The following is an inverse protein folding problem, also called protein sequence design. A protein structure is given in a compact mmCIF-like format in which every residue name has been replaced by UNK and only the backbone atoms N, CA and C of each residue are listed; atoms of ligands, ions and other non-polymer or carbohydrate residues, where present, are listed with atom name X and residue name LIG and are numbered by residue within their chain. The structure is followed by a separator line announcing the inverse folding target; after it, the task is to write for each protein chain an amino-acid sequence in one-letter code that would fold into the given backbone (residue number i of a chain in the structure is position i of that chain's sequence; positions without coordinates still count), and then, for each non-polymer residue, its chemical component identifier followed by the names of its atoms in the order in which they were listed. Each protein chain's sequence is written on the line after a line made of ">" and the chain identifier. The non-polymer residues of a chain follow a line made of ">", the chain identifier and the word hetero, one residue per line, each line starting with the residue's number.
data_IF_564302448094
#
_entry.id   IF_564302448094
#
_cell.length_a   1.000
_cell.length_b   1.000
_cell.length_c   1.000
_cell.angle_alpha   90.00
_cell.angle_beta   90.00
_cell.angle_gamma   90.00
#
_symmetry.space_group_name_H-M   'P 1'
#
loop_
_entity.id
_entity.type
_entity.pdbx_description
1 polymer ?
#
# COMPACT_ATOMS: atom_id res chain seq x y z
N UNK A 1 -7.57 -27.23 19.26
CA UNK A 1 -7.25 -26.67 17.86
C UNK A 1 -6.29 -25.48 17.37
N UNK A 2 -5.13 -25.73 17.19
CA UNK A 2 -4.49 -24.15 16.98
C UNK A 2 -4.71 -23.79 15.52
N UNK A 3 -5.57 -22.71 15.23
CA UNK A 3 -6.02 -22.04 14.58
C UNK A 3 -4.56 -21.80 13.54
N UNK A 4 -4.73 -22.32 12.38
CA UNK A 4 -2.89 -21.41 11.35
C UNK A 4 -2.85 -19.78 11.66
N UNK A 5 -2.00 -19.65 11.25
CA UNK A 5 -1.87 -18.37 11.42
C UNK A 5 -2.55 -16.99 9.82
N UNK A 6 -3.27 -16.22 10.24
CA UNK A 6 -3.41 -15.77 9.20
C UNK A 6 -2.64 -15.41 8.13
N UNK A 7 -2.65 -14.70 6.93
CA UNK A 7 -1.99 -14.49 6.05
C UNK A 7 -1.72 -12.63 5.84
N UNK A 8 -0.73 -12.37 5.76
CA UNK A 8 -0.85 -10.74 5.69
C UNK A 8 -0.34 -10.59 4.52
N UNK A 9 -1.08 -9.81 3.54
CA UNK A 9 -0.50 -9.34 2.31
C UNK A 9 -0.29 -8.22 1.52
N UNK A 10 0.89 -7.74 1.57
CA UNK A 10 1.59 -6.79 1.66
C UNK A 10 1.60 -5.90 0.19
N UNK A 11 0.78 -5.02 -0.11
CA UNK A 11 0.98 -4.37 -1.68
C UNK A 11 1.33 -3.18 -1.13
N UNK A 12 3.23 -3.39 -2.18
CA UNK A 12 3.90 -2.15 -2.18
C UNK A 12 4.31 -1.76 -3.54
N UNK A 13 4.96 -0.74 -3.69
CA UNK A 13 5.32 0.44 -4.94
C UNK A 13 5.40 1.58 -4.95
N UNK A 14 5.93 2.07 -6.03
CA UNK A 14 6.27 3.94 -6.05
C UNK A 14 4.61 4.16 -5.66
N UNK A 15 4.16 5.36 -5.98
CA UNK A 15 3.08 6.26 -6.50
C UNK A 15 2.77 6.10 -7.40
N UNK A 16 1.67 6.22 -7.75
CA UNK A 16 0.67 5.68 -9.39
C UNK A 16 0.73 4.39 -10.20
N UNK A 17 1.29 3.53 -9.18
CA UNK A 17 1.62 1.78 -10.00
C UNK A 17 -0.12 1.20 -9.43
N UNK A 18 -1.36 1.99 -8.84
CA UNK A 18 -2.67 1.24 -9.02
C UNK A 18 -2.71 0.28 -7.47
N UNK A 19 -1.78 0.53 -6.92
CA UNK A 19 -1.81 -0.68 -5.65
C UNK A 19 -2.71 -0.10 -4.96
N UNK A 20 -3.59 0.89 -4.62
CA UNK A 20 -5.02 0.81 -3.69
C UNK A 20 -6.12 -0.03 -4.79
N UNK A 21 -6.49 -0.08 -6.10
CA UNK A 21 -7.24 -0.69 -6.71
C UNK A 21 -6.61 -1.92 -6.89
N UNK A 22 -5.49 -2.33 -6.74
CA UNK A 22 -4.96 -4.00 -6.87
C UNK A 22 -5.48 -4.89 -5.38
N UNK A 23 -5.58 -3.38 -4.14
CA UNK A 23 -5.72 -4.41 -2.91
C UNK A 23 -6.88 -4.35 -2.57
N UNK A 24 -7.75 -3.65 -3.60
CA UNK A 24 -9.40 -4.33 -3.35
C UNK A 24 -9.69 -5.04 -3.87
N UNK A 25 -9.28 -5.03 -4.87
CA UNK A 25 -9.51 -6.54 -5.92
C UNK A 25 -9.23 -7.86 -5.06
N UNK A 26 -7.55 -7.38 -4.84
CA UNK A 26 -6.99 -8.95 -4.16
C UNK A 26 -7.98 -9.31 -2.65
N UNK A 27 -8.02 -8.13 -1.94
CA UNK A 27 -8.93 -8.40 -0.47
C UNK A 27 -10.72 -8.96 -0.97
N UNK A 28 -11.20 -8.43 -2.45
CA UNK A 28 -12.60 -8.92 -2.52
C UNK A 28 -12.40 -10.47 -2.90
N UNK A 29 -11.24 -11.01 -3.74
CA UNK A 29 -11.00 -12.25 -4.37
C UNK A 29 -10.89 -13.10 -3.09
N UNK A 30 -10.25 -13.00 -1.81
CA UNK A 30 -9.50 -13.53 -0.84
C UNK A 30 -10.47 -13.58 0.14
N UNK A 31 -11.05 -12.55 -0.09
CA UNK A 31 -12.77 -12.81 1.16
C UNK A 31 -12.20 -12.13 2.26
N UNK A 32 -11.44 -10.62 2.36
CA UNK A 32 -10.88 -10.34 3.79
C UNK A 32 -10.69 -8.54 3.17
N UNK A 33 -10.43 -7.92 4.67
CA UNK A 33 -10.36 -6.45 4.36
C UNK A 33 -9.22 -5.88 4.01
N UNK A 34 -9.25 -4.71 3.26
CA UNK A 34 -8.05 -4.29 3.01
C UNK A 34 -7.88 -2.90 3.87
N UNK A 35 -6.49 -2.69 4.24
CA UNK A 35 -6.05 -1.52 5.10
C UNK A 35 -5.21 -0.79 4.42
N UNK A 36 -5.95 0.10 3.40
CA UNK A 36 -5.21 1.65 2.34
C UNK A 36 -4.47 2.30 3.53
N UNK A 37 -3.39 2.48 3.64
CA UNK A 37 -2.86 3.82 4.22
C UNK A 37 -2.81 5.39 3.47
N UNK A 38 -3.12 5.18 2.45
CA UNK A 38 -4.10 7.09 1.91
C UNK A 38 -5.31 7.02 2.14
N UNK A 39 -6.21 6.18 1.92
CA UNK A 39 -7.62 6.00 2.34
C UNK A 39 -7.70 6.37 4.68
N UNK A 40 -7.00 5.73 5.65
CA UNK A 40 -6.70 6.47 6.40
C UNK A 40 -6.40 7.88 6.72
N UNK A 41 -5.69 8.39 5.66
CA UNK A 41 -5.29 10.08 6.25
C UNK A 41 -6.25 10.78 5.14
N UNK A 42 -6.89 10.38 4.29
CA UNK A 42 -8.03 10.65 3.64
C UNK A 42 -9.13 10.84 4.62
N UNK A 43 -9.19 10.14 6.06
CA UNK A 43 -10.48 9.73 6.54
C UNK A 43 -9.89 10.84 7.70
N UNK A 44 -8.97 10.85 8.03
CA UNK A 44 -8.24 12.09 9.42
C UNK A 44 -8.66 13.49 8.50
N UNK A 45 -8.06 13.39 7.39
CA UNK A 45 -8.05 15.43 6.82
C UNK A 45 -9.68 15.51 6.98
N UNK A 46 -10.72 14.61 6.40
CA UNK A 46 -11.87 15.01 6.54
C UNK A 46 -12.53 15.24 7.55
N UNK A 47 -11.96 14.43 8.79
CA UNK A 47 -12.37 15.02 10.74
C UNK A 47 -11.76 15.93 10.96
N UNK A 48 -10.74 16.80 9.92
CA UNK A 48 -9.91 18.12 11.03
C UNK A 48 -10.60 18.85 10.34
N UNK A 49 -11.13 20.04 10.67
CA UNK A 49 -11.16 21.16 9.96
C UNK A 49 -10.35 22.13 9.84
N UNK A 50 -10.20 22.75 8.46
CA UNK A 50 -9.27 23.64 8.21
C UNK A 50 -8.24 23.27 7.97
N UNK A 51 -7.85 22.23 7.53
CA UNK A 51 -6.61 21.06 7.18
C UNK A 51 -5.82 21.91 6.03
N UNK A 52 -4.68 22.51 6.31
CA UNK A 52 -3.57 22.44 5.71
C UNK A 52 -2.64 21.54 5.24
N UNK A 53 -2.20 21.06 3.67
CA UNK A 53 -1.13 20.40 3.92
C UNK A 53 0.52 20.85 4.40
N UNK A 54 0.50 20.20 5.54
CA UNK A 54 2.18 19.89 5.94
C UNK A 54 3.12 18.81 5.19
N UNK A 55 4.02 19.21 4.69
CA UNK A 55 5.29 18.37 4.50
C UNK A 55 5.58 17.75 5.53
N UNK A 56 5.87 16.43 5.90
CA UNK A 56 6.19 15.62 6.64
C UNK A 56 5.50 15.81 7.95
N UNK A 57 4.45 16.09 8.24
CA UNK A 57 4.23 16.78 9.38
C UNK A 57 3.32 15.29 10.13
N UNK A 58 3.22 16.02 11.44
CA UNK A 58 2.30 15.16 12.74
C UNK A 58 1.50 13.95 12.08
N UNK A 59 0.42 14.44 10.90
CA UNK A 59 -0.63 14.20 10.30
C UNK A 59 -0.09 12.52 9.55
N UNK A 60 1.09 12.31 8.83
CA UNK A 60 1.59 11.90 8.62
C UNK A 60 2.63 10.66 9.29
N UNK A 61 2.73 10.91 10.48
CA UNK A 61 3.30 10.11 11.44
C UNK A 61 2.37 9.74 12.20
N UNK A 62 1.62 10.16 12.37
CA UNK A 62 -0.08 9.67 13.41
C UNK A 62 -0.53 8.57 12.33
N UNK A 63 -0.75 8.63 10.54
CA UNK A 63 -1.20 8.07 10.10
C UNK A 63 -0.83 6.62 9.79
N UNK A 64 0.46 6.54 10.03
CA UNK A 64 1.73 5.64 9.79
C UNK A 64 1.53 4.36 11.12
N UNK A 65 1.18 5.23 12.37
CA UNK A 65 0.96 4.42 13.61
C UNK A 65 -0.29 4.03 13.75
N UNK A 66 -1.35 4.66 12.72
CA UNK A 66 -3.04 4.37 13.08
C UNK A 66 -2.99 3.14 11.88
N UNK A 67 -2.18 3.10 10.89
CA UNK A 67 -2.18 2.13 9.66
C UNK A 67 -1.62 1.00 10.47
N UNK A 68 -0.37 0.93 11.45
CA UNK A 68 0.11 -0.55 11.76
C UNK A 68 -0.94 -0.57 12.86
N UNK A 69 -1.50 -0.48 13.74
CA UNK A 69 -2.35 -0.71 14.64
C UNK A 69 -3.50 -1.22 14.53
N UNK A 70 -3.87 -0.77 13.26
CA UNK A 70 -5.45 -1.29 12.57
C UNK A 70 -4.75 -2.78 11.88
N UNK A 71 -4.22 -3.07 11.02
CA UNK A 71 -3.40 -3.98 10.51
C UNK A 71 -2.95 -5.09 11.89
N UNK A 72 -2.52 -4.72 12.99
CA UNK A 72 -1.89 -5.54 13.89
C UNK A 72 -3.21 -6.09 14.92
N UNK A 73 -4.08 -5.22 14.81
CA UNK A 73 -5.62 -5.61 15.76
C UNK A 73 -6.12 -6.85 14.50
N UNK A 74 -6.57 -6.88 13.31
CA UNK A 74 -6.88 -7.72 12.42
C UNK A 74 -6.08 -8.82 12.70
N UNK A 75 -4.41 -8.63 12.74
CA UNK A 75 -3.75 -10.52 12.70
C UNK A 75 -3.98 -10.92 13.99
N UNK A 76 -3.96 -10.01 15.31
CA UNK A 76 -3.77 -10.64 16.50
C UNK A 76 -5.73 -11.42 17.06
N UNK A 77 -6.89 -10.70 15.93
CA UNK A 77 -8.37 -11.29 15.89
C UNK A 77 -7.84 -12.59 14.86
N UNK A 78 -6.90 -12.97 14.04
CA UNK A 78 -7.02 -13.89 13.55
C UNK A 78 -7.19 -13.58 12.35
N UNK A 79 -7.77 -12.39 11.54
CA UNK A 79 -7.94 -11.87 10.29
C UNK A 79 -7.13 -11.66 9.44
N UNK A 80 -7.33 -13.01 8.13
CA UNK A 80 -5.95 -12.67 7.06
C UNK A 80 -6.73 -11.08 6.62
N UNK A 81 -5.47 -10.03 5.95
CA UNK A 81 -5.78 -9.12 5.84
C UNK A 81 -4.76 -8.28 4.86
N UNK A 82 -5.11 -7.57 3.87
CA UNK A 82 -4.14 -6.94 2.75
C UNK A 82 -3.93 -5.58 3.11
N UNK A 83 -2.23 -5.16 3.37
CA UNK A 83 -2.37 -4.12 3.43
C UNK A 83 -1.36 -3.00 2.53
N UNK A 84 -1.59 -1.74 2.27
CA UNK A 84 -1.43 -0.99 1.19
C UNK A 84 -0.77 0.12 1.68
N UNK A 85 0.40 0.48 1.23
CA UNK A 85 1.07 1.71 1.32
C UNK A 85 2.18 1.79 0.15
N UNK A 86 2.49 3.07 -0.39
CA UNK A 86 3.79 3.59 -0.80
C UNK A 86 5.09 4.07 -0.06
N UNK A 87 4.84 2.83 1.27
CA UNK A 87 6.29 2.90 1.99
C UNK A 87 7.44 2.82 1.21
N UNK A 88 8.54 3.78 1.64
CA UNK A 88 10.03 2.73 1.49
C UNK A 88 10.28 1.67 2.29
N UNK A 89 11.21 0.86 2.13
CA UNK A 89 11.83 -0.43 2.70
C UNK A 89 11.93 -0.02 4.53
N UNK A 90 12.56 1.22 4.15
CA UNK A 90 12.90 1.70 5.98
C UNK A 90 11.58 2.37 6.79
N UNK A 91 10.17 2.09 5.85
CA UNK A 91 9.14 2.27 6.81
C UNK A 91 8.43 1.34 6.96
N UNK A 92 8.51 0.32 5.93
CA UNK A 92 7.55 -1.16 5.94
C UNK A 92 8.13 -2.05 6.81
N UNK A 93 10.05 -2.16 6.61
CA UNK A 93 10.80 -3.21 7.66
C UNK A 93 10.37 -3.39 8.62
N UNK A 94 10.48 -2.31 9.80
CA UNK A 94 9.99 -1.99 11.12
C UNK A 94 8.89 -2.08 11.43
N UNK A 95 7.90 -2.04 10.53
CA UNK A 95 6.38 -2.31 11.06
C UNK A 95 6.23 -3.46 10.82
N UNK A 96 6.78 -4.31 9.92
CA UNK A 96 6.33 -5.73 9.31
C UNK A 96 7.29 -6.48 10.03
N UNK A 97 7.94 -6.39 10.92
CA UNK A 97 8.88 -7.64 11.48
C UNK A 97 8.41 -8.00 13.16
N UNK A 98 7.51 -7.24 13.83
CA UNK A 98 6.61 -7.40 14.44
C UNK A 98 5.52 -8.46 14.45
N UNK A 99 5.16 -8.68 13.15
CA UNK A 99 4.25 -9.13 12.54
C UNK A 99 3.94 -10.67 12.03
N UNK A 100 5.49 -11.32 11.86
CA UNK A 100 6.37 -12.16 11.61
C UNK A 100 5.47 -13.37 12.65
N UNK A 101 5.50 -13.15 13.98
CA UNK A 101 4.93 -14.06 14.98
C UNK A 101 3.58 -13.90 14.69
N UNK A 102 2.56 -13.16 14.51
CA UNK A 102 0.92 -13.06 14.39
C UNK A 102 0.59 -13.42 12.43
N UNK A 103 1.19 -13.36 11.83
CA UNK A 103 0.72 -13.86 10.40
C UNK A 103 1.94 -14.08 9.48
N UNK A 104 1.82 -14.91 7.96
CA UNK A 104 2.30 -15.63 7.23
C UNK A 104 2.13 -14.27 6.32
N UNK A 105 3.46 -13.43 5.91
CA UNK A 105 3.56 -12.44 5.09
C UNK A 105 3.50 -12.55 3.67
N UNK A 106 3.05 -12.33 2.65
CA UNK A 106 3.39 -12.26 1.45
C UNK A 106 3.32 -10.77 1.29
N UNK A 107 4.38 -10.60 -0.38
CA UNK A 107 4.47 -9.00 -0.80
C UNK A 107 4.24 -9.46 -2.02
N UNK A 108 3.56 -8.22 -2.64
CA UNK A 108 3.02 -8.47 -3.80
C UNK A 108 3.83 -6.39 -4.05
N UNK A 109 4.91 -6.75 -5.28
CA UNK A 109 5.31 -5.44 -5.53
C UNK A 109 4.75 -5.21 -6.48
N UNK A 110 3.92 -3.96 -6.57
CA UNK A 110 3.81 -3.09 -7.59
C UNK A 110 4.60 -2.74 -8.57
N UNK A 111 5.21 -2.74 -9.97
CA UNK A 111 6.05 -1.71 -10.82
C UNK A 111 4.78 -0.72 -12.49
N UNK A 112 5.67 -0.46 -12.49
CA UNK A 112 4.86 0.50 -13.97
C UNK A 112 5.88 1.23 -14.25
N UNK A 113 5.64 1.63 -15.45
CA UNK A 113 6.50 2.65 -16.55
C UNK A 113 6.23 3.91 -15.87
N UNK A 114 7.29 4.52 -15.25
CA UNK A 114 7.39 5.99 -15.02
C UNK A 114 6.54 7.04 -15.24
N UNK A 115 6.14 7.27 -16.51
CA UNK A 115 5.35 8.06 -17.40
C UNK A 115 4.05 7.50 -16.93
N UNK A 116 3.97 6.71 -17.46
CA UNK A 116 2.26 6.02 -17.05
C UNK A 116 1.97 6.19 -15.64
N UNK A 117 2.83 6.23 -14.37
CA UNK A 117 2.68 6.21 -13.15
C UNK A 117 2.38 7.57 -13.37
N UNK A 118 3.03 9.00 -13.77
CA UNK A 118 3.35 10.49 -13.42
C UNK A 118 2.00 10.91 -14.24
N UNK A 119 1.72 10.38 -15.46
CA UNK A 119 0.23 10.76 -15.86
C UNK A 119 -0.88 9.87 -14.88
N UNK A 120 -1.20 8.93 -14.40
CA UNK A 120 -2.05 9.20 -13.20
C UNK A 120 -2.33 9.36 -12.01
N UNK A 121 -1.27 9.98 -11.82
CA UNK A 121 -0.96 10.98 -10.73
C UNK A 121 -1.78 12.60 -11.24
N UNK A 122 -1.35 12.60 -12.62
CA UNK A 122 -1.78 14.08 -12.87
C UNK A 122 -3.48 14.01 -13.09
N UNK A 123 -3.71 12.88 -13.30
CA UNK A 123 -5.46 12.61 -13.82
C UNK A 123 -6.27 12.01 -12.14
N UNK A 124 -5.65 11.82 -11.39
CA UNK A 124 -6.09 11.91 -10.04
C UNK A 124 -6.64 13.45 -9.21
N UNK A 125 -5.58 14.16 -9.22
CA UNK A 125 -5.05 15.18 -8.56
C UNK A 125 -6.22 16.36 -9.85
N UNK A 126 -6.46 16.05 -10.55
CA UNK A 126 -7.86 16.35 -11.39
C UNK A 126 -9.52 16.46 -10.77
N UNK A 127 -9.07 14.80 -10.83
CA UNK A 127 -10.82 14.02 -10.57
C UNK A 127 -11.00 14.30 -9.23
N UNK A 128 -10.07 14.82 -8.02
CA UNK A 128 -10.10 14.44 -6.38
C UNK A 128 -9.29 15.33 -5.70
N UNK A 129 -10.29 16.53 -5.23
CA UNK A 129 -9.49 17.88 -4.67
C UNK A 129 -8.27 17.16 -3.16
N UNK A 130 -9.58 16.16 -2.41
CA UNK A 130 -9.35 15.54 -1.33
C UNK A 130 -7.50 15.44 -1.31
N UNK A 131 -6.94 14.85 -2.69
CA UNK A 131 -6.04 14.69 -2.79
C UNK A 131 -4.74 15.31 -2.94
N UNK A 132 -5.33 16.60 -2.78
CA UNK A 132 -4.15 18.18 -1.72
C UNK A 132 -3.68 17.58 -1.00
N UNK A 133 -4.35 16.58 0.02
CA UNK A 133 -3.77 16.68 1.68
C UNK A 133 -2.60 15.87 1.20
N UNK A 134 -2.13 14.87 0.24
CA UNK A 134 -1.00 13.92 -0.01
C UNK A 134 0.25 14.75 -0.59
N UNK A 135 -0.19 16.03 -0.65
CA UNK A 135 1.46 16.86 -1.21
C UNK A 135 1.23 16.10 -2.76
N UNK A 136 0.74 15.81 -3.39
CA UNK A 136 0.94 15.44 -4.73
C UNK A 136 1.53 16.27 -5.98
N UNK A 137 0.79 17.69 -5.38
CA UNK A 137 0.75 19.22 -6.64
C UNK A 137 2.64 19.51 -6.25
N UNK A 138 3.42 19.04 -4.97
CA UNK A 138 4.33 19.33 -5.35
C UNK A 138 5.35 18.25 -5.77
N UNK A 139 5.09 17.22 -5.91
CA UNK A 139 6.03 15.84 -6.60
C UNK A 139 5.34 15.33 -8.12
N UNK A 140 4.94 16.50 -8.33
CA UNK A 140 4.84 16.14 -9.78
C UNK A 140 5.36 16.75 -10.52
N UNK A 141 6.81 17.05 -10.03
CA UNK A 141 8.12 17.55 -11.23
C UNK A 141 8.55 16.26 -11.85
N UNK A 142 8.43 16.62 -13.28
CA UNK A 142 8.90 14.98 -13.74
C UNK A 142 9.92 14.60 -13.66
N UNK A 143 11.46 14.96 -13.52
CA UNK A 143 12.53 14.68 -13.19
C UNK A 143 12.54 14.20 -11.82
N UNK A 144 12.03 14.83 -10.53
CA UNK A 144 12.26 14.61 -9.20
C UNK A 144 11.17 12.98 -9.33
N UNK A 145 10.20 13.20 -9.39
CA UNK A 145 9.29 11.54 -9.64
C UNK A 145 10.10 10.91 -10.33
N UNK A 146 10.45 10.72 -11.57
CA UNK A 146 11.22 9.60 -12.32
C UNK A 146 12.29 9.22 -10.92
N UNK A 147 13.11 10.28 -10.77
CA UNK A 147 14.09 9.58 -9.66
C UNK A 147 13.71 9.22 -8.59
N UNK A 148 12.46 9.41 -7.90
CA UNK A 148 11.67 8.91 -6.87
C UNK A 148 11.22 7.78 -7.06
N UNK A 149 10.42 7.55 -8.49
CA UNK A 149 9.96 6.25 -9.10
C UNK A 149 11.23 5.10 -9.09
N UNK A 150 12.30 5.51 -9.56
CA UNK A 150 13.87 4.52 -10.10
C UNK A 150 14.36 4.11 -8.88
N UNK A 151 13.96 4.59 -7.62
CA UNK A 151 14.89 4.81 -6.49
C UNK A 151 13.72 3.68 -5.64
N UNK A 152 12.30 3.44 -5.64
CA UNK A 152 12.15 3.03 -5.07
C UNK A 152 12.50 0.99 -4.96
N UNK A 153 11.93 0.59 -4.39
CA UNK A 153 12.72 -0.83 -3.84
C UNK A 153 11.83 -1.74 -3.05
N UNK A 154 11.90 -3.04 -3.38
CA UNK A 154 11.26 -3.85 -2.95
C UNK A 154 11.00 -3.76 -1.24
N UNK A 155 10.06 -4.32 -0.93
CA UNK A 155 10.30 -4.67 0.71
C UNK A 155 11.22 -5.69 1.14
N UNK A 156 12.22 -5.64 1.71
CA UNK A 156 13.38 -6.37 2.08
C UNK A 156 12.96 -7.33 3.20
N UNK A 157 11.94 -7.06 3.79
CA UNK A 157 11.04 -8.77 4.95
C UNK A 157 11.58 -10.05 4.08
N UNK A 158 12.14 -10.80 5.06
CA UNK A 158 12.45 -12.26 4.26
C UNK A 158 11.05 -13.00 4.13
N UNK A 159 10.05 -12.95 2.91
CA UNK A 159 8.68 -13.48 2.76
C UNK A 159 9.01 -13.64 1.28
N UNK A 160 7.75 -14.61 0.95
CA UNK A 160 7.48 -15.04 -0.29
C UNK A 160 6.96 -13.77 -1.14
N UNK A 161 7.21 -13.68 -2.34
CA UNK A 161 7.24 -11.95 -3.05
C UNK A 161 6.80 -12.21 -4.46
N UNK A 162 5.81 -11.47 -4.73
CA UNK A 162 5.54 -11.85 -6.06
C UNK A 162 5.61 -10.24 -7.19
N UNK A 163 6.13 -9.96 -8.07
CA UNK A 163 6.18 -8.36 -8.88
C UNK A 163 4.81 -8.55 -9.79
N UNK A 164 4.37 -7.38 -9.32
CA UNK A 164 3.10 -7.40 -10.44
C UNK A 164 3.41 -6.06 -11.87
N UNK A 165 3.61 -6.47 -12.69
CA UNK A 165 3.40 -5.27 -13.93
C UNK A 165 2.10 -4.53 -13.86
N UNK A 166 1.73 -3.61 -13.56
CA UNK A 166 0.44 -2.18 -13.73
C UNK A 166 0.50 -2.06 -15.01
N UNK A 167 1.21 -1.83 -15.39
CA UNK A 167 0.84 -0.86 -16.70
C UNK A 167 -0.23 -0.50 -18.11
N UNK A 168 -0.34 -2.41 -18.26
CA UNK A 168 -1.68 -2.54 -18.86
C UNK A 168 -2.21 -4.08 -18.57
N UNK A 169 -3.13 -3.49 -17.59
CA UNK A 169 -3.56 -4.54 -16.85
C UNK A 169 -3.01 -4.95 -15.63
N UNK A 170 -2.65 -6.47 -15.20
CA UNK A 170 -2.16 -6.98 -14.50
C UNK A 170 -1.18 -8.00 -14.65
N UNK A 171 -0.01 -8.19 -14.82
CA UNK A 171 0.98 -9.40 -15.06
C UNK A 171 1.91 -10.06 -14.01
N UNK A 172 1.82 -11.17 -12.83
CA UNK A 172 0.87 -12.26 -13.60
C UNK A 172 -0.82 -11.83 -13.72
N UNK A 173 -1.86 -12.27 -13.85
CA UNK A 173 -3.18 -11.67 -13.81
C UNK A 173 -3.69 -11.82 -12.59
N UNK A 174 -4.83 -11.32 -12.47
CA UNK A 174 -5.54 -11.22 -11.08
C UNK A 174 -5.71 -12.16 -10.38
N UNK A 175 -5.98 -13.56 -10.96
CA UNK A 175 -6.24 -14.82 -10.69
C UNK A 175 -5.21 -15.51 -9.83
N UNK A 176 -4.00 -15.20 -10.50
CA UNK A 176 -2.33 -15.55 -10.41
C UNK A 176 -1.90 -14.60 -9.12
N UNK A 177 -2.52 -13.54 -8.59
CA UNK A 177 -2.17 -12.76 -7.89
C UNK A 177 -3.33 -13.07 -6.32
N UNK A 178 -4.27 -13.51 -6.54
CA UNK A 178 -5.02 -13.93 -5.77
C UNK A 178 -4.54 -15.38 -5.25
N UNK A 179 -3.97 -16.41 -5.67
CA UNK A 179 -4.38 -17.75 -5.24
C UNK A 179 -2.47 -17.15 -4.48
N UNK A 180 -1.35 -16.50 -5.13
CA UNK A 180 -0.45 -16.24 -4.32
C UNK A 180 -0.86 -15.82 -3.13
N UNK A 181 -1.63 -14.52 -2.89
CA UNK A 181 -1.83 -13.69 -1.72
C UNK A 181 -2.58 -14.98 -0.98
N UNK A 182 -3.58 -16.21 -1.32
CA UNK A 182 -4.33 -16.73 -0.31
C UNK A 182 -3.48 -18.34 0.25
N UNK A 183 -2.32 -18.47 -0.50
CA UNK A 183 -1.84 -19.46 -0.11
C UNK A 183 -1.33 -19.53 1.26
N UNK A 184 -1.04 -20.51 2.03
CA UNK A 184 -0.94 -20.74 3.62
C UNK A 184 0.75 -21.67 3.59
N UNK A 185 1.29 -22.12 2.60
CA UNK A 185 2.29 -22.70 2.59
C UNK A 185 3.76 -21.82 3.46
#
# INVERSE_FOLDING_TARGET
>A
VVNPLPVLVVVSGPPGTGKTTLAHEIARLVGCPAICRDEIKEGMVHATRDYVPALGGELNLRTLRVFFAAVETLLRAGVTTVAEAAFQDRLWRPGLEPFRALARIRIVHCTVDAAVALERRRRRIADNPVRAAHDDLRTVDSAAHTLAHDAFRRVSVDAPWMEVDTTDGYKPGLQDIAAFAAARD
#
